data_IF_911781762868
#
_entry.id   IF_911781762868
#
_cell.length_a   1.000
_cell.length_b   1.000
_cell.length_c   1.000
_cell.angle_alpha   90.00
_cell.angle_beta   90.00
_cell.angle_gamma   90.00
#
_symmetry.space_group_name_H-M   'P 1'
#
loop_
_entity.id
_entity.type
_entity.pdbx_description
1 polymer ?
#
# COMPACT_ATOMS: atom_id res chain seq x y z
N UNK A 1 -81.66 -24.12 -87.51
CA UNK A 1 -82.62 -23.46 -86.16
C UNK A 1 -81.14 -22.56 -85.43
N UNK A 2 -82.21 -21.25 -85.58
CA UNK A 2 -81.35 -20.12 -85.10
C UNK A 2 -81.46 -19.84 -84.09
N UNK A 3 -80.61 -18.93 -83.04
CA UNK A 3 -80.69 -17.81 -81.85
C UNK A 3 -79.57 -17.68 -81.21
N UNK A 4 -78.61 -16.65 -81.52
CA UNK A 4 -78.48 -15.69 -80.96
C UNK A 4 -78.90 -15.65 -79.82
N UNK A 5 -78.07 -15.04 -78.56
CA UNK A 5 -77.30 -13.96 -78.44
C UNK A 5 -76.99 -13.25 -76.88
N UNK A 6 -75.62 -12.51 -77.18
CA UNK A 6 -75.61 -11.26 -75.91
C UNK A 6 -74.52 -11.86 -74.85
N UNK A 7 -73.79 -10.61 -74.67
CA UNK A 7 -72.57 -10.63 -73.74
C UNK A 7 -73.04 -10.79 -72.31
N UNK A 8 -72.58 -10.96 -71.32
CA UNK A 8 -72.22 -10.61 -69.89
C UNK A 8 -70.86 -10.56 -69.49
N UNK A 9 -70.69 -9.23 -69.06
CA UNK A 9 -69.83 -8.60 -68.11
C UNK A 9 -69.69 -9.51 -66.92
N UNK A 10 -68.51 -10.25 -66.53
CA UNK A 10 -67.80 -9.89 -64.42
C UNK A 10 -67.20 -9.20 -64.25
N UNK A 11 -67.60 -7.77 -64.34
CA UNK A 11 -66.36 -7.01 -63.06
C UNK A 11 -65.54 -7.69 -61.96
N UNK A 12 -64.31 -7.77 -61.49
CA UNK A 12 -63.90 -8.54 -60.60
C UNK A 12 -62.68 -7.01 -60.01
N UNK A 13 -63.06 -6.71 -58.74
CA UNK A 13 -62.53 -5.21 -58.27
C UNK A 13 -61.20 -6.00 -57.48
N UNK A 14 -60.18 -5.22 -58.13
CA UNK A 14 -58.68 -5.78 -57.20
C UNK A 14 -58.56 -5.26 -56.09
N UNK A 15 -58.84 -6.15 -54.92
CA UNK A 15 -58.48 -6.09 -53.52
C UNK A 15 -56.84 -5.77 -53.47
N UNK A 16 -56.00 -4.56 -53.42
CA UNK A 16 -54.73 -4.40 -53.16
C UNK A 16 -54.56 -4.25 -51.82
N UNK A 17 -54.64 -5.85 -51.35
CA UNK A 17 -53.71 -6.02 -49.66
C UNK A 17 -52.62 -5.52 -49.46
N UNK A 18 -52.31 -4.20 -49.25
CA UNK A 18 -51.11 -3.39 -48.22
C UNK A 18 -50.90 -4.45 -47.52
N UNK A 19 -49.80 -5.64 -47.38
CA UNK A 19 -49.62 -5.92 -46.40
C UNK A 19 -48.44 -5.00 -45.80
N UNK A 20 -48.07 -4.31 -44.95
CA UNK A 20 -46.98 -3.50 -44.68
C UNK A 20 -46.37 -4.72 -43.40
N UNK A 21 -45.11 -5.12 -44.26
CA UNK A 21 -44.33 -6.18 -43.34
C UNK A 21 -43.58 -5.15 -42.69
N UNK A 22 -43.74 -4.72 -41.34
CA UNK A 22 -43.51 -4.29 -40.47
C UNK A 22 -41.99 -5.28 -39.83
N UNK A 23 -41.07 -5.38 -40.26
CA UNK A 23 -40.19 -5.61 -39.64
C UNK A 23 -39.04 -5.25 -38.32
N UNK A 24 -40.29 -6.37 -37.30
CA UNK A 24 -39.29 -5.61 -35.81
C UNK A 24 -38.22 -5.96 -36.27
N UNK A 25 -37.43 -5.04 -35.85
CA UNK A 25 -36.48 -5.44 -34.83
C UNK A 25 -36.49 -5.95 -33.71
N UNK A 26 -36.02 -6.91 -33.68
CA UNK A 26 -36.19 -8.08 -32.55
C UNK A 26 -34.80 -7.55 -31.65
N UNK A 27 -33.92 -7.02 -31.93
CA UNK A 27 -32.79 -6.75 -31.71
C UNK A 27 -31.84 -5.03 -31.21
N UNK A 28 -32.56 -4.11 -30.59
CA UNK A 28 -32.44 -3.16 -29.81
C UNK A 28 -33.36 -2.49 -29.12
N UNK A 29 -33.78 -3.60 -28.20
CA UNK A 29 -33.99 -3.11 -26.61
C UNK A 29 -32.62 -3.01 -25.76
N UNK A 30 -31.76 -2.21 -26.47
CA UNK A 30 -30.93 -1.78 -25.21
C UNK A 30 -31.23 -2.30 -23.87
N UNK A 31 -30.76 -3.43 -23.37
CA UNK A 31 -30.85 -3.75 -21.90
C UNK A 31 -30.41 -2.86 -20.92
N UNK A 32 -30.74 -1.61 -20.54
CA UNK A 32 -31.18 -1.15 -19.14
C UNK A 32 -30.04 -1.76 -18.30
N UNK A 33 -29.71 -3.00 -18.34
CA UNK A 33 -28.38 -3.86 -17.37
C UNK A 33 -27.65 -2.80 -16.71
N UNK A 34 -27.41 -1.96 -15.65
CA UNK A 34 -26.61 -1.41 -14.78
C UNK A 34 -25.34 -2.73 -15.00
N UNK A 35 -24.46 -1.91 -15.63
CA UNK A 35 -23.00 -2.31 -15.36
C UNK A 35 -22.86 -3.38 -14.36
N UNK A 36 -22.16 -4.07 -14.33
CA UNK A 36 -22.05 -5.36 -13.00
C UNK A 36 -20.78 -4.80 -12.92
N UNK A 37 -20.53 -3.97 -11.19
CA UNK A 37 -19.41 -3.47 -10.48
C UNK A 37 -17.66 -3.93 -10.70
N UNK A 38 -17.42 -3.66 -11.37
CA UNK A 38 -16.27 -4.54 -11.91
C UNK A 38 -14.57 -3.76 -11.62
N UNK A 39 -13.57 -4.96 -11.54
CA UNK A 39 -12.06 -3.89 -11.70
C UNK A 39 -11.49 -4.36 -12.92
N UNK A 40 -11.30 -3.83 -13.95
CA UNK A 40 -11.04 -4.60 -15.47
C UNK A 40 -12.17 -6.00 -15.71
N UNK A 41 -11.40 -7.14 -15.66
CA UNK A 41 -12.17 -7.70 -15.21
C UNK A 41 -12.28 -9.09 -14.58
N UNK A 42 -12.40 -8.03 -12.74
CA UNK A 42 -12.73 -9.18 -12.18
C UNK A 42 -14.31 -8.12 -11.63
N UNK A 43 -15.40 -9.39 -11.55
CA UNK A 43 -16.71 -8.64 -10.87
C UNK A 43 -17.21 -8.76 -9.72
N UNK A 44 -16.60 -9.66 -8.70
CA UNK A 44 -17.03 -9.88 -7.69
C UNK A 44 -16.84 -9.02 -6.55
N UNK A 45 -16.66 -7.64 -7.03
CA UNK A 45 -16.06 -6.39 -6.13
C UNK A 45 -16.98 -6.55 -4.57
N UNK A 46 -18.27 -6.80 -4.32
CA UNK A 46 -18.95 -7.29 -3.31
C UNK A 46 -18.52 -8.37 -2.31
N UNK A 47 -18.05 -8.13 -0.74
CA UNK A 47 -17.92 -8.88 -0.25
C UNK A 47 -18.51 -9.21 0.56
N UNK A 48 -19.06 -8.03 1.30
CA UNK A 48 -20.50 -8.47 2.73
C UNK A 48 -21.31 -7.19 2.09
N UNK A 49 -22.42 -7.28 2.24
CA UNK A 49 -23.28 -5.83 2.09
C UNK A 49 -25.03 -6.53 3.02
N UNK A 50 -25.59 -5.80 4.07
CA UNK A 50 -26.67 -5.99 4.15
C UNK A 50 -26.31 -7.20 5.88
N UNK A 51 -26.62 -8.71 5.13
CA UNK A 51 -27.47 -9.96 5.52
C UNK A 51 -26.12 -10.69 6.16
N UNK A 52 -26.16 -11.33 7.21
CA UNK A 52 -25.27 -12.13 7.72
C UNK A 52 -26.20 -13.28 7.08
N UNK A 53 -25.52 -14.22 5.61
CA UNK A 53 -26.18 -15.43 5.19
C UNK A 53 -25.27 -16.59 5.72
N UNK A 54 -24.84 -17.50 5.27
CA UNK A 54 -24.26 -18.67 5.92
C UNK A 54 -22.66 -18.75 5.39
N UNK A 55 -22.39 -17.32 4.83
CA UNK A 55 -20.70 -17.10 4.59
C UNK A 55 -20.10 -16.29 5.72
N UNK A 56 -20.92 -16.21 6.08
CA UNK A 56 -20.69 -15.46 7.59
C UNK A 56 -19.96 -16.04 8.48
N UNK A 57 -19.09 -16.02 9.13
CA UNK A 57 -18.78 -17.09 10.54
C UNK A 57 -17.93 -15.79 11.55
N UNK A 58 -18.04 -16.14 12.64
CA UNK A 58 -17.47 -16.13 14.00
C UNK A 58 -17.47 -17.17 14.69
N UNK A 59 -16.02 -17.46 15.49
CA UNK A 59 -15.64 -17.90 16.68
C UNK A 59 -16.83 -18.75 17.00
N UNK A 60 -16.85 -19.39 17.49
CA UNK A 60 -18.09 -20.17 18.43
C UNK A 60 -17.62 -20.08 20.05
N UNK A 61 -17.17 -18.60 20.32
CA UNK A 61 -16.56 -18.53 21.74
C UNK A 61 -17.51 -17.51 22.34
N UNK A 62 -18.43 -17.24 22.48
CA UNK A 62 -19.51 -16.09 22.96
C UNK A 62 -19.16 -15.15 24.26
N UNK A 63 -17.90 -15.76 24.91
CA UNK A 63 -17.46 -15.47 26.15
C UNK A 63 -16.71 -14.06 25.41
N UNK A 64 -15.85 -14.68 24.26
CA UNK A 64 -14.64 -13.54 23.77
C UNK A 64 -14.94 -12.77 22.49
N UNK A 65 -16.05 -13.09 21.98
CA UNK A 65 -16.46 -12.36 20.61
C UNK A 65 -17.62 -12.37 20.35
N UNK A 66 -18.30 -11.52 19.82
CA UNK A 66 -20.37 -11.45 19.05
C UNK A 66 -19.85 -10.77 18.42
N UNK A 67 -20.65 -11.24 17.56
CA UNK A 67 -21.35 -10.72 16.29
C UNK A 67 -22.40 -10.59 15.62
N UNK A 68 -23.08 -9.48 16.17
CA UNK A 68 -24.67 -9.07 15.48
C UNK A 68 -25.22 -8.53 14.49
N UNK A 69 -26.36 -8.64 13.72
CA UNK A 69 -26.77 -7.54 12.76
C UNK A 69 -27.59 -6.74 13.36
N UNK A 70 -27.42 -5.27 13.03
CA UNK A 70 -28.39 -4.55 13.47
C UNK A 70 -28.89 -3.13 12.41
N UNK A 71 -29.89 -2.31 12.84
CA UNK A 71 -30.41 -1.54 12.17
C UNK A 71 -30.44 -0.20 12.12
N UNK A 72 -29.78 0.29 13.66
CA UNK A 72 -29.88 1.45 13.97
C UNK A 72 -28.94 2.08 13.50
N UNK A 73 -27.58 1.79 12.84
CA UNK A 73 -26.22 2.47 12.42
C UNK A 73 -25.86 1.78 11.23
N UNK A 74 -26.63 2.03 10.32
CA UNK A 74 -26.44 1.74 9.20
C UNK A 74 -25.40 2.82 8.06
N UNK A 75 -24.70 2.24 7.52
CA UNK A 75 -24.13 2.85 6.52
C UNK A 75 -24.74 2.82 5.29
N UNK A 76 -25.18 1.62 4.60
CA UNK A 76 -25.96 1.54 3.23
C UNK A 76 -27.08 0.21 3.88
N UNK A 77 -28.11 0.28 3.10
CA UNK A 77 -28.76 -1.34 3.02
C UNK A 77 -29.48 -1.15 4.30
N UNK A 78 -30.26 -1.83 4.60
CA UNK A 78 -31.02 -2.18 5.87
C UNK A 78 -30.09 -2.47 7.15
N UNK A 79 -29.52 -3.22 7.01
CA UNK A 79 -28.18 -3.49 8.33
C UNK A 79 -27.17 -3.37 8.52
N UNK A 80 -26.55 -3.44 9.15
CA UNK A 80 -24.54 -3.40 9.19
C UNK A 80 -24.27 -3.94 10.65
N UNK A 81 -23.09 -5.26 10.48
CA UNK A 81 -22.55 -5.72 11.61
C UNK A 81 -22.08 -4.83 12.53
N UNK A 82 -22.12 -5.78 13.85
CA UNK A 82 -21.64 -5.08 15.43
C UNK A 82 -20.88 -6.41 16.20
N UNK A 83 -19.56 -5.64 16.08
CA UNK A 83 -18.68 -6.78 16.78
C UNK A 83 -17.94 -6.23 17.96
N UNK A 84 -18.40 -7.10 18.59
CA UNK A 84 -17.97 -6.95 20.30
C UNK A 84 -17.12 -8.20 20.67
N UNK A 85 -15.83 -7.91 20.99
CA UNK A 85 -14.66 -8.77 21.96
C UNK A 85 -14.24 -8.15 22.58
N UNK A 86 -13.42 -9.53 23.50
CA UNK A 86 -12.72 -9.18 24.45
C UNK A 86 -11.64 -10.49 24.69
N UNK A 87 -10.69 -10.93 24.15
CA UNK A 87 -9.84 -12.21 24.19
C UNK A 87 -9.42 -12.43 25.09
N UNK A 88 -8.94 -11.12 26.13
CA UNK A 88 -8.85 -11.49 27.96
C UNK A 88 -9.21 -12.17 28.68
N UNK A 89 -10.43 -11.57 28.86
CA UNK A 89 -11.67 -12.34 29.16
C UNK A 89 -11.90 -13.70 29.76
N UNK A 90 -11.18 -14.54 28.98
CA UNK A 90 -11.60 -15.68 28.98
C UNK A 90 -9.93 -16.77 28.42
N UNK A 91 -8.72 -15.88 28.39
CA UNK A 91 -7.77 -16.57 27.72
C UNK A 91 -7.99 -16.91 26.71
N UNK A 92 -8.41 -16.60 25.45
CA UNK A 92 -9.29 -17.06 24.37
C UNK A 92 -7.95 -17.15 23.07
N UNK A 93 -7.84 -18.68 22.61
CA UNK A 93 -6.18 -18.53 22.11
C UNK A 93 -6.46 -17.53 20.64
N UNK A 94 -7.63 -17.85 20.11
CA UNK A 94 -7.68 -17.01 18.45
C UNK A 94 -9.33 -16.89 18.44
N UNK A 95 -9.69 -15.54 18.35
CA UNK A 95 -11.05 -15.19 17.78
C UNK A 95 -10.92 -14.49 16.51
N UNK A 96 -12.04 -14.64 15.57
CA UNK A 96 -12.31 -14.26 14.10
C UNK A 96 -13.56 -14.09 13.50
N UNK A 97 -14.02 -13.38 12.75
CA UNK A 97 -14.85 -13.54 11.73
C UNK A 97 -14.69 -14.02 10.44
N UNK A 98 -15.04 -14.52 9.35
CA UNK A 98 -14.77 -14.51 8.40
C UNK A 98 -16.03 -14.28 7.43
N UNK A 99 -16.02 -14.34 6.08
CA UNK A 99 -16.60 -13.78 4.69
C UNK A 99 -16.65 -14.86 3.98
N UNK A 100 -16.98 -16.07 3.16
CA UNK A 100 -17.21 -16.26 2.63
C UNK A 100 -18.04 -15.66 0.93
N UNK A 101 -16.94 -15.35 0.21
CA UNK A 101 -17.31 -14.55 -0.91
C UNK A 101 -18.06 -15.43 -2.45
N UNK A 102 -18.75 -14.07 -2.44
CA UNK A 102 -19.66 -14.68 -3.49
C UNK A 102 -19.91 -16.21 -4.25
N UNK A 103 -20.26 -16.79 -2.91
CA UNK A 103 -20.82 -18.26 -3.15
C UNK A 103 -19.95 -19.40 -2.44
N UNK A 104 -19.05 -18.51 -1.80
CA UNK A 104 -17.10 -19.16 -1.98
C UNK A 104 -16.71 -19.46 -2.89
N UNK A 105 -16.84 -18.54 -4.51
CA UNK A 105 -16.32 -19.45 -5.61
C UNK A 105 -15.05 -18.93 -5.30
N UNK A 106 -13.97 -19.56 -6.07
CA UNK A 106 -12.45 -19.16 -5.86
C UNK A 106 -12.29 -17.96 -6.42
N UNK A 107 -11.38 -17.38 -5.78
CA UNK A 107 -10.97 -15.66 -6.43
C UNK A 107 -9.42 -15.38 -7.50
N UNK A 108 -9.44 -14.99 -8.27
CA UNK A 108 -8.17 -14.85 -8.87
C UNK A 108 -8.25 -13.23 -8.83
N UNK A 109 -7.50 -12.63 -7.37
CA UNK A 109 -6.66 -11.50 -7.63
C UNK A 109 -5.90 -10.71 -7.92
N UNK A 110 -5.21 -11.93 -8.45
CA UNK A 110 -3.45 -12.00 -9.82
C UNK A 110 -3.61 -10.69 -10.41
N UNK A 111 -4.60 -10.47 -11.08
CA UNK A 111 -4.89 -9.22 -11.83
C UNK A 111 -5.21 -7.66 -11.76
N UNK A 112 -5.60 -7.76 -10.34
CA UNK A 112 -6.07 -6.57 -9.63
C UNK A 112 -4.93 -6.10 -8.41
N UNK A 113 -4.14 -7.33 -7.97
CA UNK A 113 -3.11 -7.18 -6.79
C UNK A 113 -2.53 -6.04 -6.98
N UNK A 114 -2.17 -5.41 -7.84
CA UNK A 114 -1.23 -3.86 -7.45
C UNK A 114 -2.04 -2.89 -7.82
N UNK A 115 -3.43 -2.76 -8.02
CA UNK A 115 -4.14 -1.70 -8.26
C UNK A 115 -5.50 -1.67 -7.52
N UNK A 116 -5.47 -2.41 -6.31
CA UNK A 116 -6.61 -2.63 -5.64
C UNK A 116 -7.00 -3.07 -4.13
N UNK A 117 -7.76 -2.88 -3.33
CA UNK A 117 -7.93 -2.69 -2.07
C UNK A 117 -9.19 -3.18 -1.55
N UNK A 118 -9.27 -3.84 -0.06
CA UNK A 118 -10.62 -4.04 0.41
C UNK A 118 -10.82 -2.54 1.14
N UNK A 119 -12.32 -2.22 0.89
CA UNK A 119 -12.64 -1.52 1.70
C UNK A 119 -13.59 -1.70 2.66
N UNK A 120 -13.94 -1.42 4.26
CA UNK A 120 -14.87 -1.58 5.26
C UNK A 120 -15.31 -0.08 5.34
N UNK A 121 -16.33 0.08 5.76
CA UNK A 121 -16.98 1.40 6.55
C UNK A 121 -17.25 0.54 8.32
N UNK A 122 -16.30 1.60 8.75
CA UNK A 122 -16.35 1.27 10.40
C UNK A 122 -16.64 2.09 11.31
N UNK A 123 -17.11 2.33 12.21
CA UNK A 123 -17.49 3.39 12.57
C UNK A 123 -17.53 2.83 14.50
N UNK A 124 -17.48 3.26 15.62
CA UNK A 124 -17.27 3.12 17.08
C UNK A 124 -18.18 4.11 17.65
N UNK A 125 -18.77 3.49 19.17
CA UNK A 125 -19.50 4.13 19.90
C UNK A 125 -18.83 4.52 21.20
N UNK A 126 -17.33 3.63 21.21
CA UNK A 126 -16.55 4.00 22.09
C UNK A 126 -15.49 5.30 21.78
N UNK A 127 -14.36 5.75 22.46
CA UNK A 127 -13.27 6.49 22.28
C UNK A 127 -12.86 6.30 21.06
N UNK A 128 -13.03 7.66 20.00
CA UNK A 128 -12.19 7.54 18.91
C UNK A 128 -10.48 6.48 18.53
N UNK A 129 -10.33 5.83 17.98
CA UNK A 129 -9.14 4.72 17.31
C UNK A 129 -8.53 5.16 16.45
N UNK A 130 -7.47 5.19 16.75
CA UNK A 130 -6.50 5.19 15.93
C UNK A 130 -5.24 4.33 15.53
N UNK A 131 -6.05 3.37 16.29
CA UNK A 131 -5.18 2.11 15.89
C UNK A 131 -6.42 0.69 16.03
N UNK A 132 -6.84 -0.33 15.17
CA UNK A 132 -7.64 -1.30 15.85
C UNK A 132 -6.36 -2.55 15.82
N UNK A 133 -6.44 -3.40 17.07
CA UNK A 133 -6.09 -4.55 17.54
C UNK A 133 -6.53 -5.62 16.39
N UNK A 134 -6.55 -5.59 15.50
CA UNK A 134 -6.96 -6.89 14.30
C UNK A 134 -6.27 -6.82 13.34
N UNK A 135 -5.83 -8.65 12.25
CA UNK A 135 -5.29 -8.82 12.26
C UNK A 135 -6.30 -9.46 10.78
N UNK A 136 -5.99 -8.87 9.46
CA UNK A 136 -6.96 -9.29 7.74
C UNK A 136 -6.23 -10.34 7.12
N UNK A 137 -6.95 -11.58 6.92
CA UNK A 137 -6.19 -12.71 6.09
C UNK A 137 -7.53 -12.70 5.04
N UNK A 138 -6.44 -13.12 3.73
CA UNK A 138 -7.07 -13.57 2.49
C UNK A 138 -6.76 -15.37 2.84
N UNK A 139 -7.71 -16.31 3.36
CA UNK A 139 -7.27 -17.88 2.57
C UNK A 139 -7.57 -18.52 1.70
N UNK A 140 -6.89 -19.17 0.79
CA UNK A 140 -7.00 -20.05 0.01
C UNK A 140 -7.58 -21.36 -0.02
N UNK A 141 -7.95 -21.68 -1.09
CA UNK A 141 -8.34 -23.02 -0.61
C UNK A 141 -7.48 -24.06 -0.44
N UNK A 142 -5.92 -24.20 -0.80
CA UNK A 142 -4.92 -24.60 -0.41
C UNK A 142 -5.02 -24.89 1.01
N UNK A 143 -5.44 -24.15 2.13
CA UNK A 143 -5.60 -23.91 3.21
C UNK A 143 -4.22 -22.33 3.54
N UNK A 144 -3.43 -22.09 2.56
CA UNK A 144 -2.63 -20.81 2.68
C UNK A 144 -3.59 -19.68 3.13
N UNK A 145 -3.28 -18.79 3.44
CA UNK A 145 -3.40 -17.77 4.22
C UNK A 145 -2.37 -16.16 4.32
N UNK A 146 -2.67 -15.20 3.61
CA UNK A 146 -1.86 -14.01 3.18
C UNK A 146 -2.70 -12.97 4.55
N UNK A 147 -1.91 -12.71 5.29
CA UNK A 147 -2.42 -12.14 6.08
C UNK A 147 -1.47 -10.55 6.35
N UNK A 148 -2.16 -9.50 7.17
CA UNK A 148 -2.00 -7.83 7.03
C UNK A 148 -2.07 -7.46 8.41
N UNK A 149 -1.52 -7.33 9.24
CA UNK A 149 -1.66 -6.66 10.53
C UNK A 149 -1.98 -4.72 9.98
N UNK A 150 -2.83 -4.17 11.26
CA UNK A 150 -3.43 -3.27 11.15
C UNK A 150 -2.20 -2.20 10.77
N UNK A 151 -2.19 -1.36 10.29
CA UNK A 151 -1.41 0.19 9.87
C UNK A 151 -2.45 1.40 9.77
N UNK A 152 -1.99 2.26 11.05
CA UNK A 152 -2.93 3.71 10.72
C UNK A 152 -2.82 4.16 9.34
N UNK A 153 -2.39 4.21 8.09
CA UNK A 153 -2.76 4.66 6.81
C UNK A 153 -4.01 3.75 6.31
N UNK A 154 -4.39 3.09 6.47
CA UNK A 154 -5.33 2.09 6.30
C UNK A 154 -6.51 3.23 6.58
N UNK A 155 -7.00 4.05 7.61
CA UNK A 155 -7.96 4.73 8.30
C UNK A 155 -8.13 6.17 7.31
N UNK A 156 -8.76 6.42 6.84
CA UNK A 156 -9.05 7.55 5.48
C UNK A 156 -9.81 8.23 6.46
N UNK A 157 -8.91 9.57 7.11
CA UNK A 157 -9.15 10.37 7.97
C UNK A 157 -7.98 10.05 9.43
N UNK A 158 -8.40 11.07 10.23
CA UNK A 158 -7.87 10.92 11.60
C UNK A 158 -7.83 9.52 12.29
N UNK A 159 -9.04 9.47 13.02
CA UNK A 159 -9.47 8.13 13.62
C UNK A 159 -11.07 7.52 13.02
N UNK A 160 -11.05 6.24 13.72
CA UNK A 160 -12.56 5.65 13.42
C UNK A 160 -13.19 6.37 14.85
N UNK A 161 -14.18 6.96 14.58
CA UNK A 161 -14.97 7.65 15.29
C UNK A 161 -16.60 7.82 15.76
N UNK A 162 -17.78 7.68 15.93
CA UNK A 162 -18.72 8.02 15.86
C UNK A 162 -19.56 8.18 14.46
N UNK A 163 -18.59 8.85 13.31
CA UNK A 163 -18.85 8.87 12.46
C UNK A 163 -18.14 7.21 10.86
N UNK A 164 -18.95 7.35 10.11
CA UNK A 164 -18.04 6.41 9.38
C UNK A 164 -17.42 6.67 8.22
N UNK A 165 -16.44 5.80 8.88
CA UNK A 165 -14.79 6.11 8.06
C UNK A 165 -14.38 4.90 7.57
N UNK A 166 -14.14 5.55 6.08
CA UNK A 166 -13.47 4.46 5.54
C UNK A 166 -12.00 3.80 6.13
N UNK A 167 -12.09 2.60 6.05
CA UNK A 167 -10.78 1.35 6.23
C UNK A 167 -10.22 0.92 4.88
N UNK A 168 -9.08 1.14 4.44
CA UNK A 168 -8.64 0.75 3.09
C UNK A 168 -7.52 -0.13 3.40
N UNK A 169 -7.54 -1.34 2.87
CA UNK A 169 -6.41 -2.37 3.24
C UNK A 169 -5.59 -2.60 1.33
N UNK A 170 -4.80 -2.29 1.28
CA UNK A 170 -4.49 -2.74 -0.39
C UNK A 170 -4.00 -4.14 -0.18
N UNK A 171 -4.34 -4.65 -1.68
CA UNK A 171 -4.08 -6.64 -2.02
C UNK A 171 -2.23 -6.29 -1.72
N UNK A 172 -2.02 -5.75 -2.03
CA UNK A 172 -0.19 -5.46 -2.00
C UNK A 172 0.13 -5.33 -0.86
N UNK A 173 -0.45 -5.16 -0.06
CA UNK A 173 -0.05 -4.84 1.80
C UNK A 173 0.20 -6.42 2.14
N UNK A 174 -0.44 -7.61 1.98
CA UNK A 174 -0.73 -8.74 1.91
C UNK A 174 0.72 -9.78 2.10
N UNK A 175 1.27 -10.67 3.25
CA UNK A 175 1.95 -10.96 2.98
C UNK A 175 2.15 -12.33 2.13
N UNK A 176 1.69 -11.98 1.23
CA UNK A 176 1.89 -13.06 0.18
C UNK A 176 3.15 -14.05 -0.04
N UNK A 177 4.03 -14.00 -0.52
CA UNK A 177 5.30 -14.52 -0.32
C UNK A 177 5.40 -15.65 0.94
N UNK A 178 5.38 -14.93 1.81
CA UNK A 178 5.91 -15.26 2.94
C UNK A 178 4.99 -16.32 3.51
N UNK A 179 4.16 -16.73 3.53
CA UNK A 179 2.85 -17.58 3.50
C UNK A 179 2.70 -18.44 2.28
N UNK A 180 3.31 -18.15 1.72
CA UNK A 180 3.53 -19.25 0.25
C UNK A 180 1.68 -19.04 -0.31
N UNK A 181 0.89 -18.09 -0.28
CA UNK A 181 -0.37 -17.90 -0.37
C UNK A 181 -1.07 -17.70 -1.72
N UNK A 182 -1.77 -18.31 -2.33
CA UNK A 182 -2.04 -17.94 -3.72
C UNK A 182 -3.25 -17.29 -4.41
N UNK A 183 -2.81 -16.06 -4.73
CA UNK A 183 -3.18 -15.23 -4.62
C UNK A 183 -4.48 -15.19 -5.67
N UNK A 184 -4.18 -16.43 -6.55
CA UNK A 184 -5.07 -16.84 -7.89
C UNK A 184 -6.91 -17.41 -7.51
N UNK A 185 -6.32 -18.21 -6.28
CA UNK A 185 -7.78 -19.05 -5.49
C UNK A 185 -7.88 -18.53 -4.38
N UNK A 186 -8.71 -17.51 -3.96
CA UNK A 186 -8.94 -17.19 -2.79
C UNK A 186 -9.98 -17.93 -2.34
N UNK A 187 -10.43 -18.43 -1.27
CA UNK A 187 -11.74 -18.43 -0.96
C UNK A 187 -12.81 -17.61 0.05
N UNK A 188 -11.98 -17.30 0.78
CA UNK A 188 -12.28 -16.12 2.11
C UNK A 188 -11.76 -14.98 2.67
N UNK A 189 -12.21 -14.05 3.26
CA UNK A 189 -11.45 -13.07 3.84
C UNK A 189 -12.25 -13.14 5.41
N UNK A 190 -10.47 -13.35 6.23
CA UNK A 190 -10.68 -13.53 7.89
C UNK A 190 -10.03 -12.33 8.27
N UNK A 191 -11.14 -11.76 9.62
CA UNK A 191 -10.48 -10.96 10.35
C UNK A 191 -10.14 -11.65 11.37
N UNK A 192 -9.00 -11.52 12.56
CA UNK A 192 -8.93 -11.90 13.50
C UNK A 192 -8.51 -10.64 14.33
N UNK A 193 -9.39 -10.96 15.83
CA UNK A 193 -9.15 -9.73 16.80
C UNK A 193 -8.62 -10.12 17.83
N UNK A 194 -7.66 -9.14 18.23
CA UNK A 194 -6.77 -9.20 19.41
C UNK A 194 -7.49 -8.49 20.48
N UNK A 195 -6.68 -8.58 21.93
CA UNK A 195 -7.05 -7.08 23.19
C UNK A 195 -8.63 -7.31 22.90
N UNK A 196 -9.17 -6.08 23.26
CA UNK A 196 -10.79 -5.87 23.36
C UNK A 196 -11.15 -5.45 22.22
N UNK A 197 -12.51 -4.84 22.00
CA UNK A 197 -13.08 -4.05 20.85
C UNK A 197 -14.50 -3.72 20.29
N UNK A 198 -14.84 -2.33 20.18
CA UNK A 198 -16.41 -2.65 19.81
C UNK A 198 -16.68 -1.54 18.62
N UNK A 199 -16.99 -2.63 17.52
CA UNK A 199 -16.81 -2.17 16.05
C UNK A 199 -18.24 -2.29 15.06
N UNK A 200 -18.70 -1.05 14.40
CA UNK A 200 -19.74 -1.25 13.76
C UNK A 200 -19.05 -1.81 12.33
N UNK A 201 -18.99 -2.50 11.20
CA UNK A 201 -18.99 -2.48 10.21
C UNK A 201 -20.03 -3.09 9.17
N UNK A 202 -19.72 -2.38 7.62
CA UNK A 202 -20.47 -2.18 7.18
C UNK A 202 -19.58 -1.93 5.54
N UNK A 203 -20.53 -2.02 4.39
CA UNK A 203 -20.42 -2.33 2.90
C UNK A 203 -18.49 -2.98 2.84
N UNK A 204 -18.20 -4.05 3.10
CA UNK A 204 -17.28 -4.87 2.47
C UNK A 204 -16.78 -4.42 1.32
N UNK A 205 -16.11 -3.95 0.34
CA UNK A 205 -15.96 -4.12 -1.24
C UNK A 205 -14.27 -4.38 -1.46
N UNK A 206 -14.25 -4.70 -2.65
CA UNK A 206 -13.08 -4.65 -3.49
C UNK A 206 -13.32 -2.98 -4.06
N UNK A 207 -12.35 -2.43 -3.73
CA UNK A 207 -12.19 -1.18 -5.06
C UNK A 207 -10.91 -1.09 -5.52
N UNK A 208 -11.03 -0.16 -6.82
CA UNK A 208 -9.65 0.71 -7.47
C UNK A 208 -8.94 1.40 -6.53
N UNK A 209 -7.46 0.88 -6.21
CA UNK A 209 -6.58 1.73 -5.39
C UNK A 209 -5.45 1.15 -5.41
N UNK A 210 -4.67 2.37 -6.20
CA UNK A 210 -3.34 2.11 -6.30
C UNK A 210 -2.24 3.31 -5.65
N UNK A 211 -2.83 3.07 -4.10
CA UNK A 211 -1.36 3.69 -3.15
C UNK A 211 -0.98 2.33 -2.38
N UNK A 212 0.28 2.82 -1.41
CA UNK A 212 0.75 1.20 -1.28
C UNK A 212 0.48 1.45 0.87
N UNK A 213 0.78 0.70 1.41
CA UNK A 213 0.99 1.39 2.66
C UNK A 213 2.37 1.51 3.17
N UNK A 214 3.54 0.88 2.47
CA UNK A 214 4.74 1.34 1.80
C UNK A 214 5.17 2.04 1.18
N UNK A 215 5.53 3.47 1.50
CA UNK A 215 5.89 4.60 0.95
C UNK A 215 7.25 3.76 -0.04
N UNK A 216 7.04 3.91 -1.63
CA UNK A 216 7.63 3.84 -3.05
C UNK A 216 8.41 5.22 -3.62
N UNK A 217 9.79 4.67 -3.65
CA UNK A 217 10.38 5.84 -4.47
C UNK A 217 11.45 5.30 -5.70
N UNK A 218 11.51 6.54 -6.69
CA UNK A 218 12.30 5.21 -7.41
C UNK A 218 13.91 6.05 -7.45
N UNK A 219 15.18 5.08 -7.50
CA UNK A 219 16.43 5.70 -7.69
C UNK A 219 16.99 5.09 -8.57
N UNK A 220 17.57 6.57 -9.42
CA UNK A 220 17.58 6.05 -10.59
C UNK A 220 19.51 5.45 -10.49
N UNK A 221 19.65 4.74 -11.65
CA UNK A 221 21.12 3.62 -11.54
C UNK A 221 21.47 4.29 -13.14
N UNK A 222 22.68 4.61 -13.13
CA UNK A 222 23.69 4.82 -14.10
C UNK A 222 24.74 4.15 -14.09
N UNK A 223 25.29 4.08 -15.43
CA UNK A 223 26.74 3.33 -15.53
C UNK A 223 27.79 4.28 -14.70
N UNK A 224 28.03 5.63 -14.71
CA UNK A 224 28.68 6.58 -14.65
C UNK A 224 27.92 7.68 -14.19
N UNK A 225 27.98 8.50 -13.23
CA UNK A 225 27.94 10.04 -12.58
C UNK A 225 29.53 10.46 -13.01
N UNK A 226 29.34 11.82 -13.95
CA UNK A 226 30.56 12.61 -14.17
C UNK A 226 30.78 13.31 -13.06
N UNK A 227 31.84 13.86 -12.35
CA UNK A 227 32.37 15.07 -11.69
C UNK A 227 31.65 16.22 -11.72
N UNK A 228 31.22 16.83 -13.01
CA UNK A 228 30.35 17.68 -13.35
C UNK A 228 28.82 17.31 -12.99
N UNK A 229 28.30 15.73 -13.07
CA UNK A 229 26.93 15.37 -12.44
C UNK A 229 26.52 15.74 -10.94
N UNK A 230 28.15 15.33 -10.46
CA UNK A 230 28.04 15.08 -8.99
C UNK A 230 27.98 16.91 -8.62
N UNK A 231 28.93 18.06 -8.99
CA UNK A 231 28.80 19.39 -8.34
C UNK A 231 28.10 20.32 -9.39
N UNK A 232 27.18 20.01 -10.10
CA UNK A 232 26.90 20.71 -10.73
C UNK A 232 25.14 19.94 -11.61
N UNK A 233 25.07 19.37 -11.48
CA UNK A 233 23.49 18.42 -12.05
C UNK A 233 22.83 17.86 -10.96
N UNK A 234 22.32 18.72 -9.73
CA UNK A 234 21.77 18.40 -8.88
C UNK A 234 20.14 18.05 -10.05
N UNK A 235 20.02 18.71 -11.03
CA UNK A 235 18.45 18.58 -11.39
C UNK A 235 18.37 17.09 -12.22
N UNK A 236 19.28 16.66 -12.72
CA UNK A 236 19.09 14.55 -13.22
C UNK A 236 18.68 13.99 -11.94
N UNK A 237 19.49 14.05 -10.69
CA UNK A 237 19.24 13.36 -9.44
C UNK A 237 18.51 13.81 -8.93
N UNK A 238 18.02 14.88 -8.46
CA UNK A 238 16.66 15.48 -7.98
C UNK A 238 15.22 15.67 -8.72
N UNK A 239 15.11 14.55 -9.64
CA UNK A 239 13.70 13.74 -10.30
C UNK A 239 12.99 12.89 -9.23
N UNK A 240 13.41 12.73 -8.41
CA UNK A 240 12.02 11.82 -7.46
C UNK A 240 13.11 11.72 -6.33
N UNK A 241 12.40 12.85 -5.63
CA UNK A 241 12.27 13.07 -4.48
C UNK A 241 11.85 12.18 -3.63
N UNK A 242 12.51 11.43 -2.55
CA UNK A 242 12.26 11.22 -0.97
C UNK A 242 11.43 12.34 -0.16
N UNK A 243 10.24 12.23 -0.34
CA UNK A 243 9.68 13.64 0.63
C UNK A 243 9.11 13.23 1.92
N UNK A 244 9.80 14.06 2.54
CA UNK A 244 9.78 13.79 4.59
C UNK A 244 9.04 15.03 5.18
N UNK A 245 7.85 14.87 5.21
CA UNK A 245 7.38 16.47 5.27
C UNK A 245 7.64 17.61 5.01
N UNK A 246 8.47 18.88 5.17
CA UNK A 246 9.04 19.53 3.79
C UNK A 246 9.97 19.24 3.53
N UNK A 247 10.68 18.14 3.55
CA UNK A 247 12.28 18.20 3.50
C UNK A 247 11.95 17.10 2.13
N UNK A 248 13.07 16.79 1.34
CA UNK A 248 13.51 16.29 0.46
C UNK A 248 15.01 16.04 0.47
N UNK A 249 14.70 14.33 0.62
CA UNK A 249 16.02 13.54 0.71
C UNK A 249 16.35 12.83 -1.12
N UNK A 250 17.31 12.81 -1.68
CA UNK A 250 17.51 12.31 -3.09
C UNK A 250 18.42 11.06 -3.00
N UNK A 251 17.89 9.81 -3.94
CA UNK A 251 19.31 8.71 -4.12
C UNK A 251 19.23 8.59 -5.52
N UNK A 252 20.54 8.54 -5.81
CA UNK A 252 20.66 7.89 -7.08
C UNK A 252 21.93 6.78 -6.77
N UNK A 253 22.25 6.25 -8.17
CA UNK A 253 23.97 4.73 -8.21
C UNK A 253 24.01 5.01 -8.96
N UNK A 254 25.45 4.89 -8.87
CA UNK A 254 26.42 4.09 -10.20
C UNK A 254 27.09 2.77 -9.99
N UNK A 255 27.98 2.37 -11.07
CA UNK A 255 28.43 0.84 -10.40
C UNK A 255 29.27 0.71 -9.23
N UNK A 256 29.62 2.31 -9.01
CA UNK A 256 30.95 2.49 -7.84
C UNK A 256 30.42 3.14 -6.33
N UNK A 257 29.38 3.77 -6.54
CA UNK A 257 28.90 4.67 -5.30
C UNK A 257 26.94 5.28 -5.40
N UNK A 258 26.43 4.93 -4.22
CA UNK A 258 25.72 5.80 -3.90
C UNK A 258 25.88 7.38 -3.69
N UNK A 259 24.67 8.06 -4.48
CA UNK A 259 24.76 9.40 -3.94
C UNK A 259 23.41 10.17 -3.00
N UNK A 260 23.82 10.18 -2.10
CA UNK A 260 22.65 10.89 -0.90
C UNK A 260 22.91 12.69 -1.29
N UNK A 261 21.54 13.42 -1.95
CA UNK A 261 21.70 14.66 -1.56
C UNK A 261 20.35 15.04 -1.04
N UNK A 262 20.26 15.67 0.08
CA UNK A 262 19.01 16.68 0.51
C UNK A 262 19.06 17.94 0.61
N UNK A 263 17.79 18.51 0.53
CA UNK A 263 17.54 20.04 0.86
C UNK A 263 16.72 19.64 2.03
N UNK A 264 16.72 20.27 3.32
CA UNK A 264 16.31 19.98 4.35
C UNK A 264 16.12 21.53 5.70
N UNK A 265 15.01 21.41 5.48
CA UNK A 265 14.46 22.51 6.52
C UNK A 265 14.59 22.35 7.88
N UNK A 266 15.54 23.28 8.13
CA UNK A 266 15.70 23.04 10.00
C UNK A 266 16.01 24.24 10.58
N UNK A 267 16.03 24.05 11.82
CA UNK A 267 15.44 25.70 12.65
C UNK A 267 17.26 26.11 13.26
N UNK A 268 17.35 24.93 13.47
CA UNK A 268 19.36 24.81 14.19
C UNK A 268 20.32 23.65 13.13
N UNK A 269 20.71 24.10 11.91
CA UNK A 269 21.08 23.42 11.01
C UNK A 269 22.49 23.01 11.35
N UNK A 270 23.11 22.41 11.19
CA UNK A 270 24.63 21.95 10.86
C UNK A 270 24.89 22.07 12.72
N UNK A 271 24.20 21.12 13.26
CA UNK A 271 24.44 21.24 14.70
C UNK A 271 24.44 19.77 15.34
N UNK A 272 25.93 19.19 15.37
CA UNK A 272 26.39 17.43 15.36
C UNK A 272 27.23 17.51 16.16
N UNK A 273 27.54 17.59 17.21
CA UNK A 273 28.93 17.47 17.87
C UNK A 273 29.64 15.92 18.60
N UNK A 274 28.53 15.15 17.65
CA UNK A 274 28.80 13.32 18.33
C UNK A 274 29.25 12.55 17.03
N UNK A 275 29.80 11.64 17.41
CA UNK A 275 31.08 10.83 17.00
C UNK A 275 30.36 9.34 16.68
N UNK A 276 31.03 8.50 15.89
CA UNK A 276 30.86 7.06 15.92
C UNK A 276 29.59 6.94 15.51
N UNK A 277 29.01 5.73 16.39
CA UNK A 277 27.41 5.36 16.56
C UNK A 277 26.58 6.62 17.47
N UNK A 278 26.90 7.26 17.71
CA UNK A 278 25.83 8.22 18.33
C UNK A 278 25.55 9.51 17.50
N UNK A 279 26.45 9.42 15.75
CA UNK A 279 25.96 10.62 15.22
C UNK A 279 24.52 10.93 14.74
N UNK A 280 23.51 9.78 15.18
CA UNK A 280 21.90 10.30 15.21
C UNK A 280 21.52 10.98 16.28
N UNK A 281 22.45 11.28 17.11
CA UNK A 281 21.97 12.17 18.32
C UNK A 281 22.36 13.83 18.07
N UNK A 282 22.04 13.82 16.95
CA UNK A 282 22.48 15.48 16.58
C UNK A 282 21.59 15.62 15.09
N UNK A 283 22.16 16.44 14.45
CA UNK A 283 21.90 16.98 13.10
C UNK A 283 22.43 15.57 12.05
N UNK A 284 21.09 14.71 11.77
CA UNK A 284 22.19 13.60 10.77
C UNK A 284 20.59 13.36 9.45
N UNK A 285 21.42 12.59 7.79
CA UNK A 285 20.75 11.87 7.37
C UNK A 285 20.92 10.75 7.44
N UNK A 286 19.85 9.75 7.71
CA UNK A 286 20.06 8.00 8.17
C UNK A 286 19.48 7.60 6.34
N UNK A 287 20.14 6.31 6.15
CA UNK A 287 19.72 5.39 5.22
C UNK A 287 19.33 4.13 5.73
N UNK A 288 18.57 3.35 5.43
CA UNK A 288 18.63 1.75 5.60
C UNK A 288 18.17 1.30 4.27
N UNK A 289 19.30 0.51 4.01
CA UNK A 289 18.46 -0.60 2.28
C UNK A 289 18.97 -2.08 2.50
N UNK A 290 18.47 -2.76 0.92
CA UNK A 290 18.15 -4.23 1.26
C UNK A 290 19.27 -3.93 -0.31
N UNK A 291 20.38 -4.87 -0.23
CA UNK A 291 20.85 -5.18 -1.39
C UNK A 291 20.29 -6.60 -2.29
N UNK A 292 19.48 -7.33 -1.83
CA UNK A 292 18.31 -8.28 -2.15
C UNK A 292 17.20 -7.94 -1.97
N UNK A 293 16.43 -7.87 -3.71
CA UNK A 293 15.38 -7.67 -3.81
C UNK A 293 14.23 -9.26 -3.94
N UNK A 294 14.56 -10.14 -3.64
CA UNK A 294 13.74 -11.29 -3.21
C UNK A 294 13.88 -11.34 -1.46
N UNK A 295 14.48 -10.76 -0.72
CA UNK A 295 14.35 -10.15 0.80
C UNK A 295 12.76 -10.10 0.83
N UNK A 296 11.87 -10.61 1.81
CA UNK A 296 10.80 -10.70 1.97
C UNK A 296 10.54 -8.76 2.53
N UNK A 297 10.18 -8.33 2.38
CA UNK A 297 9.61 -7.11 2.19
C UNK A 297 9.15 -6.59 4.05
N UNK A 298 8.44 -7.60 4.21
CA UNK A 298 7.68 -7.80 6.04
C UNK A 298 8.79 -8.03 7.07
N UNK A 299 10.16 -8.39 6.84
CA UNK A 299 10.91 -9.29 7.92
C UNK A 299 11.28 -8.76 9.00
N UNK A 300 10.41 -9.13 10.23
CA UNK A 300 11.43 -8.11 11.53
C UNK A 300 12.85 -8.52 11.67
N UNK A 301 13.45 -8.55 10.97
CA UNK A 301 15.07 -8.78 11.46
C UNK A 301 15.83 -8.52 10.55
N UNK A 302 17.30 -7.81 10.58
CA UNK A 302 18.26 -7.79 9.15
C UNK A 302 18.61 -9.13 8.68
N UNK A 303 18.90 -8.84 7.65
CA UNK A 303 19.74 -9.80 6.88
C UNK A 303 21.25 -9.37 6.57
N UNK A 304 21.89 -9.91 6.29
CA UNK A 304 23.79 -9.50 5.64
C UNK A 304 23.37 -8.87 4.77
N UNK A 305 22.67 -8.73 3.66
CA UNK A 305 21.85 -8.11 2.55
C UNK A 305 21.50 -6.48 3.39
N UNK A 306 21.34 -6.51 4.21
CA UNK A 306 20.54 -5.19 4.99
C UNK A 306 21.61 -3.98 5.27
N UNK A 307 21.84 -3.03 5.14
CA UNK A 307 22.80 -1.87 5.36
C UNK A 307 22.40 -1.04 5.85
N UNK A 308 23.06 -0.19 6.73
CA UNK A 308 22.22 0.88 7.50
C UNK A 308 23.33 2.27 7.67
N UNK A 309 23.53 3.33 7.31
CA UNK A 309 24.30 4.01 7.51
C UNK A 309 23.96 5.67 7.90
N UNK A 310 24.61 6.21 8.24
CA UNK A 310 24.33 8.00 8.53
C UNK A 310 25.41 8.89 7.81
N UNK A 311 25.00 10.04 7.95
CA UNK A 311 25.55 10.83 7.92
C UNK A 311 25.57 12.37 8.83
N UNK A 312 26.60 12.81 9.15
CA UNK A 312 26.78 13.88 10.25
C UNK A 312 26.48 14.99 9.60
N UNK A 313 25.94 15.60 10.41
CA UNK A 313 25.37 17.00 9.50
C UNK A 313 26.07 17.94 10.59
N UNK A 314 27.71 18.05 10.56
CA UNK A 314 27.90 19.34 11.41
C UNK A 314 29.09 19.35 10.69
N UNK A 315 30.00 19.66 12.27
CA UNK A 315 31.63 20.42 12.35
C UNK A 315 31.98 19.01 12.28
N UNK A 316 33.31 18.50 10.88
CA UNK A 316 33.62 17.61 10.29
C UNK A 316 32.71 16.37 10.00
N UNK A 317 32.18 16.29 9.30
CA UNK A 317 31.20 15.18 8.69
C UNK A 317 31.84 14.27 8.26
N UNK A 318 31.03 13.17 8.82
CA UNK A 318 31.62 11.77 8.45
C UNK A 318 30.30 10.84 7.99
N UNK A 319 30.48 9.71 7.77
CA UNK A 319 29.67 8.51 6.95
C UNK A 319 29.76 7.40 8.31
N UNK A 320 28.61 7.36 9.25
CA UNK A 320 28.91 6.08 9.94
C UNK A 320 28.26 4.55 9.29
N UNK A 321 28.33 3.77 9.18
CA UNK A 321 28.08 2.68 9.02
C UNK A 321 27.52 1.72 10.25
N UNK A 322 26.06 1.66 10.59
CA UNK A 322 26.28 1.03 12.19
C UNK A 322 26.07 -0.56 12.19
N UNK A 323 25.75 -1.10 10.50
CA UNK A 323 25.60 -2.97 10.26
C UNK A 323 27.64 -3.06 10.47
N UNK A 324 28.23 -2.69 10.03
CA UNK A 324 30.21 -2.88 10.62
C UNK A 324 30.18 -2.02 11.56
N UNK A 325 29.52 -1.13 12.03
CA UNK A 325 30.23 -0.25 13.39
C UNK A 325 31.52 0.49 13.46
N UNK A 326 31.31 1.21 12.43
CA UNK A 326 32.43 1.79 11.67
C UNK A 326 32.60 3.36 10.68
N UNK A 327 33.17 4.47 10.82
CA UNK A 327 33.36 5.02 10.16
C UNK A 327 33.88 4.54 8.31
N UNK A 328 33.09 5.53 7.70
CA UNK A 328 33.25 4.89 6.05
C UNK A 328 34.31 5.67 5.53
N UNK A 329 34.91 4.72 4.85
CA UNK A 329 36.48 5.98 4.25
C UNK A 329 36.38 6.30 2.61
N UNK A 330 37.01 7.43 1.91
CA UNK A 330 36.78 7.76 0.70
C UNK A 330 35.18 8.18 0.08
N UNK A 331 34.61 8.93 1.60
CA UNK A 331 33.01 9.35 1.58
C UNK A 331 33.81 10.87 0.86
N UNK A 332 33.03 11.58 -0.19
CA UNK A 332 32.92 12.94 -0.51
C UNK A 332 31.55 13.52 0.12
N UNK A 333 31.56 14.60 1.08
CA UNK A 333 30.83 14.77 2.14
C UNK A 333 30.94 16.77 1.73
N UNK A 334 29.03 17.14 1.29
CA UNK A 334 29.63 18.72 1.63
C UNK A 334 28.10 19.37 1.87
N UNK A 335 28.69 20.32 2.94
CA UNK A 335 27.36 20.73 3.41
C UNK A 335 26.99 22.21 3.28
N UNK A 336 26.42 22.45 2.71
CA UNK A 336 25.95 24.22 2.66
C UNK A 336 24.49 24.44 3.80
N UNK A 337 24.98 25.28 4.44
CA UNK A 337 23.84 26.18 5.27
C UNK A 337 23.03 27.15 3.99
N UNK A 338 21.72 26.89 4.11
CA UNK A 338 20.43 27.71 3.50
C UNK A 338 19.85 29.14 4.74
N UNK A 339 18.88 29.53 4.32
CA UNK A 339 18.09 30.43 5.13
C UNK A 339 17.26 29.56 5.96
N UNK A 340 16.70 28.77 5.50
CA UNK A 340 15.92 27.67 6.36
C UNK A 340 16.25 26.13 6.85
N UNK A 341 17.45 26.12 6.53
CA UNK A 341 18.07 24.75 7.00
C UNK A 341 19.38 24.19 6.12
N UNK A 342 19.67 22.98 5.47
CA UNK A 342 20.67 23.13 4.74
C UNK A 342 20.66 22.33 3.56
N UNK A 343 21.61 22.39 2.54
CA UNK A 343 21.58 21.82 1.53
C UNK A 343 22.79 20.39 2.01
N UNK A 344 22.84 18.81 1.18
CA UNK A 344 23.87 17.99 1.58
C UNK A 344 23.58 17.71 -0.10
N UNK A 345 24.85 16.97 -0.01
CA UNK A 345 25.72 16.45 -1.13
C UNK A 345 26.83 15.11 -0.18
N UNK A 346 26.70 13.92 -0.35
CA UNK A 346 27.11 12.93 0.08
C UNK A 346 27.43 12.06 -1.21
N UNK A 347 28.84 11.31 -1.76
CA UNK A 347 29.29 10.43 -2.30
C UNK A 347 29.59 9.42 -1.32
N UNK A 348 29.13 8.12 -1.59
CA UNK A 348 29.75 7.00 -0.50
C UNK A 348 29.73 5.88 -1.40
N UNK A 349 31.18 5.61 -1.18
CA UNK A 349 31.77 4.06 -2.41
C UNK A 349 30.66 2.94 -1.71
N UNK A 350 30.44 2.19 -2.95
CA UNK A 350 29.20 0.85 -2.73
C UNK A 350 30.40 -0.40 -1.85
N UNK A 351 31.71 -0.18 -2.51
CA UNK A 351 32.55 -1.40 -1.47
C UNK A 351 32.73 -1.58 -0.31
N UNK A 352 32.77 -0.15 0.15
CA UNK A 352 32.85 0.75 1.13
C UNK A 352 31.64 0.06 2.70
N UNK A 353 30.32 -0.36 1.81
CA UNK A 353 28.84 -1.04 2.21
C UNK A 353 28.83 -2.30 1.65
N UNK A 354 29.91 -2.81 1.63
CA UNK A 354 30.00 -4.29 1.05
C UNK A 354 28.88 -4.73 0.30
N UNK A 355 29.09 -3.78 -0.71
CA UNK A 355 27.53 -4.12 -1.89
C UNK A 355 28.87 -4.09 -3.00
N UNK A 356 28.48 -5.84 -3.23
CA UNK A 356 29.43 -6.14 -4.15
C UNK A 356 29.04 -6.70 -6.12
N UNK A 357 27.48 -6.69 -5.48
CA UNK A 357 26.44 -7.03 -7.02
C UNK A 357 25.71 -5.88 -7.35
N UNK A 358 25.21 -5.63 -8.69
CA UNK A 358 23.96 -4.99 -9.01
C UNK A 358 23.30 -4.75 -8.85
N UNK A 359 22.53 -3.70 -8.49
CA UNK A 359 20.61 -3.58 -8.21
C UNK A 359 20.22 -3.89 -9.91
N UNK A 360 18.89 -5.02 -9.64
CA UNK A 360 18.19 -5.12 -10.99
C UNK A 360 17.43 -4.04 -11.28
N UNK A 361 17.13 -4.09 -12.56
CA UNK A 361 16.48 -3.08 -13.23
C UNK A 361 15.13 -3.45 -13.00
N UNK A 362 14.40 -2.22 -12.41
CA UNK A 362 12.80 -2.22 -12.26
C UNK A 362 12.78 -3.57 -10.76
N UNK A 363 13.17 -3.81 -10.04
CA UNK A 363 13.35 -4.55 -9.06
C UNK A 363 13.09 -3.79 -8.13
N UNK A 364 12.56 -4.13 -6.77
CA UNK A 364 11.69 -3.44 -5.68
C UNK A 364 12.53 -4.21 -4.21
N UNK A 365 13.68 -3.54 -3.69
CA UNK A 365 14.30 -3.48 -2.49
C UNK A 365 13.53 -2.59 -1.21
N UNK A 366 13.77 -2.89 -0.10
CA UNK A 366 13.41 -2.64 1.13
C UNK A 366 13.90 -1.18 0.76
N UNK A 367 13.92 -0.09 1.64
CA UNK A 367 14.43 1.58 1.59
C UNK A 367 13.75 2.15 2.91
N UNK A 368 14.65 2.57 3.75
CA UNK A 368 14.25 3.71 4.74
C UNK A 368 14.87 4.33 4.53
N UNK A 369 14.35 5.96 5.05
CA UNK A 369 15.15 7.49 4.97
C UNK A 369 14.82 8.37 6.42
N UNK A 370 15.67 8.98 6.93
CA UNK A 370 15.30 9.30 8.08
C UNK A 370 16.35 10.72 8.02
N UNK A 371 15.51 11.63 8.61
CA UNK A 371 16.31 13.09 9.00
C UNK A 371 15.91 13.27 9.95
N UNK A 372 17.20 13.47 10.84
CA UNK A 372 17.42 13.53 12.77
C UNK A 372 17.74 15.10 12.45
N UNK A 373 16.51 15.66 13.56
CA UNK A 373 17.04 17.20 13.56
C UNK A 373 17.50 17.24 14.72
N UNK A 374 18.73 18.08 14.95
CA UNK A 374 19.04 18.01 16.39
C UNK A 374 19.87 19.53 16.64
N UNK A 375 20.50 18.99 17.51
CA UNK A 375 21.13 20.58 17.82
C UNK A 375 22.85 19.92 18.49
N UNK A 376 23.36 20.68 19.30
CA UNK A 376 24.85 20.42 19.79
C UNK A 376 24.83 19.41 20.64
N UNK A 377 23.60 19.55 21.64
CA UNK A 377 23.33 18.73 22.76
C UNK A 377 22.59 17.63 22.28
N UNK A 378 21.62 17.40 21.79
CA UNK A 378 20.70 16.06 21.64
C UNK A 378 19.96 15.99 19.83
N UNK A 379 19.47 15.03 19.47
CA UNK A 379 18.66 14.96 18.98
C UNK A 379 17.29 16.01 19.44
N UNK A 380 16.37 16.19 18.99
CA UNK A 380 15.23 16.85 18.85
C UNK A 380 13.76 16.16 18.25
N UNK A 381 13.98 15.83 17.34
CA UNK A 381 12.87 15.02 16.14
C UNK A 381 13.45 13.92 15.10
N UNK A 382 12.94 12.96 15.12
CA UNK A 382 13.82 12.15 13.89
C UNK A 382 12.75 11.94 12.90
N UNK A 383 12.55 12.25 11.77
CA UNK A 383 11.53 12.25 10.57
C UNK A 383 11.81 11.05 9.90
N UNK A 384 10.84 10.37 9.48
CA UNK A 384 10.86 8.68 8.76
C UNK A 384 10.19 8.75 7.51
N UNK A 385 10.48 8.89 6.26
CA UNK A 385 9.98 8.66 5.03
C UNK A 385 8.79 7.57 4.75
N UNK A 386 9.31 6.23 5.08
CA UNK A 386 7.81 5.17 4.91
C UNK A 386 7.18 5.22 6.48
N UNK A 387 7.32 5.03 7.41
CA UNK A 387 6.52 5.35 8.95
C UNK A 387 6.73 6.44 10.05
N UNK A 388 6.05 7.41 9.75
CA UNK A 388 6.77 8.81 10.56
C UNK A 388 6.00 8.75 12.07
N UNK A 389 4.43 7.99 12.21
CA UNK A 389 4.29 7.23 13.23
C UNK A 389 4.51 6.32 14.49
N UNK A 390 6.13 5.94 13.65
CA UNK A 390 6.51 4.15 14.58
C UNK A 390 8.03 3.78 14.36
N UNK A 391 8.78 4.11 15.73
CA UNK A 391 9.88 4.01 16.05
C UNK A 391 10.33 2.75 15.57
N UNK A 392 11.85 2.37 15.79
CA UNK A 392 12.51 0.78 15.50
C UNK A 392 12.78 0.79 14.40
N UNK A 393 12.88 1.30 13.11
CA UNK A 393 13.19 1.03 11.79
C UNK A 393 15.00 0.53 11.67
N UNK A 394 15.55 1.30 12.32
CA UNK A 394 16.90 1.15 12.56
C UNK A 394 17.24 -0.84 13.01
N UNK A 395 16.38 -1.20 13.71
CA UNK A 395 16.40 -3.06 14.08
C UNK A 395 14.97 -3.69 13.07
N UNK A 396 14.42 -3.16 12.51
CA UNK A 396 13.36 -3.66 11.89
C UNK A 396 12.33 -3.22 10.48
N UNK A 397 12.81 -3.82 9.86
CA UNK A 397 13.19 -3.53 8.51
C UNK A 397 11.67 -3.96 7.70
N UNK A 398 10.64 -4.61 8.66
CA UNK A 398 9.31 -4.55 8.04
C UNK A 398 8.88 -3.12 8.41
N UNK A 399 9.57 -1.85 8.48
CA UNK A 399 9.15 -0.79 8.61
C UNK A 399 9.39 0.16 8.22
N UNK A 400 10.20 -0.71 6.67
CA UNK A 400 11.17 0.15 5.98
C UNK A 400 9.91 0.21 4.49
N UNK A 401 10.09 1.45 3.51
CA UNK A 401 9.75 1.20 2.50
C UNK A 401 9.93 0.97 1.42
N UNK A 402 10.06 1.22 0.12
CA UNK A 402 10.53 0.62 -1.58
C UNK A 402 11.34 1.15 -2.08
N UNK A 403 12.15 0.92 -2.48
CA UNK A 403 12.50 1.60 -3.56
C UNK A 403 13.10 0.45 -5.01
N UNK A 404 12.15 1.22 -5.75
CA UNK A 404 12.38 0.27 -7.14
C UNK A 404 13.77 0.87 -8.07
N UNK A 405 14.54 0.34 -8.46
CA UNK A 405 15.79 0.56 -8.76
C UNK A 405 15.59 0.84 -10.67
N UNK A 406 15.44 1.98 -11.15
CA UNK A 406 15.64 1.96 -12.60
C UNK A 406 16.94 2.54 -13.43
N UNK A 407 17.45 1.64 -13.79
CA UNK A 407 18.43 2.34 -14.89
C UNK A 407 18.77 2.66 -15.93
N UNK A 408 19.16 3.78 -16.22
CA UNK A 408 18.76 4.91 -16.98
C UNK A 408 19.46 4.64 -18.18
N UNK A 409 19.67 4.19 -19.39
CA UNK A 409 20.60 3.84 -20.49
C UNK A 409 21.20 4.86 -21.43
N UNK A 410 21.27 6.05 -20.82
CA UNK A 410 21.43 6.86 -21.61
C UNK A 410 22.86 7.14 -22.26
#
# INVERSE_FOLDING_TARGET
MKKSHLQIVPILIGILLSGCIAQMEVFDQQSDQSEIPHIGNFYATTVYEDHMSDEVWVSPLPSCITLKTQSEKVYSGDKALHVVWDKGAAACDWIGIGFGWDGWSGKNLGYIYDRSAIRFRMRTDGKPLNSLPVAMGLECYDGTSAWVGFNRKMIQGDQIGQEWTDVIIPILAFNWGEMDADITNIKQLQIEFQASGNLYIDNVEIIEYDKSLRSRGNIVARDEFTDSDILSNAPAIKENPFVIEDNEVYLSMDSTSIYVLADIIDDTPVQNSKSGDEIWNGDAVEVAFSTDYEAPLGRNFYMTTDKHFGIKIGENPIVWDWRKEKELENCTIEISKTDNGYSLMAKIPLEQLGVEEDFEHREIYGLEIAVDKGTYDSRTKQLRWNNPDIDGFHDNPSLWGEARIIKDQL
#
